data_IF_420487425780
#
_entry.id   IF_420487425780
#
_cell.length_a   1.000
_cell.length_b   1.000
_cell.length_c   1.000
_cell.angle_alpha   90.00
_cell.angle_beta   90.00
_cell.angle_gamma   90.00
#
_symmetry.space_group_name_H-M   'P 1'
#
loop_
_entity.id
_entity.type
_entity.pdbx_description
1 polymer ?
#
# COMPACT_ATOMS: atom_id res chain seq x y z
N UNK A 1 0.23 -30.48 13.18
CA UNK A 1 0.14 -28.77 13.37
C UNK A 1 1.12 -28.16 11.98
N UNK A 2 0.26 -27.68 11.46
CA UNK A 2 1.01 -26.44 10.24
C UNK A 2 1.13 -25.21 11.22
N UNK A 3 2.48 -25.28 11.47
CA UNK A 3 2.83 -23.74 11.70
C UNK A 3 2.46 -22.41 10.98
N UNK A 4 1.52 -21.50 11.50
CA UNK A 4 1.11 -20.73 10.50
C UNK A 4 2.22 -20.01 10.13
N UNK A 5 2.29 -19.60 8.80
CA UNK A 5 3.51 -18.80 8.17
C UNK A 5 4.01 -17.81 8.97
N UNK A 6 5.36 -17.27 9.39
CA UNK A 6 5.41 -16.59 10.59
C UNK A 6 5.89 -15.33 9.99
N UNK A 7 5.31 -14.61 8.55
CA UNK A 7 5.29 -13.29 8.08
C UNK A 7 3.73 -13.22 7.71
N UNK A 8 3.48 -12.28 8.24
CA UNK A 8 2.02 -11.32 8.04
C UNK A 8 1.97 -11.06 6.62
N UNK A 9 2.64 -10.51 5.75
CA UNK A 9 3.21 -10.44 4.40
C UNK A 9 3.93 -11.75 3.99
N UNK A 10 3.19 -12.00 2.92
CA UNK A 10 3.87 -13.35 1.69
C UNK A 10 4.16 -12.23 0.61
N UNK A 11 5.64 -11.78 0.15
CA UNK A 11 6.10 -11.20 -0.93
C UNK A 11 5.77 -12.08 -2.07
N UNK A 12 5.49 -12.23 -3.42
CA UNK A 12 5.30 -12.79 -4.77
C UNK A 12 5.88 -12.01 -5.67
N UNK A 13 6.12 -10.87 -5.70
CA UNK A 13 6.96 -10.72 -6.29
C UNK A 13 6.42 -9.50 -7.99
N UNK A 14 6.95 -8.80 -9.12
CA UNK A 14 6.58 -8.39 -9.98
C UNK A 14 6.31 -8.99 -10.91
N UNK A 15 6.74 -10.43 -11.12
CA UNK A 15 6.10 -11.00 -12.22
C UNK A 15 5.42 -12.08 -11.90
N UNK A 16 4.78 -12.11 -11.29
CA UNK A 16 3.21 -12.79 -11.20
C UNK A 16 2.12 -11.74 -11.27
N UNK A 17 2.38 -10.56 -11.52
CA UNK A 17 1.99 -9.25 -12.01
C UNK A 17 2.05 -9.61 -13.67
N UNK A 18 2.86 -9.59 -14.33
CA UNK A 18 2.90 -9.99 -15.22
C UNK A 18 2.66 -11.49 -16.20
N UNK A 19 2.12 -12.29 -15.12
CA UNK A 19 1.48 -13.70 -15.32
C UNK A 19 0.18 -13.54 -15.07
N UNK A 20 -0.44 -12.28 -14.90
CA UNK A 20 -1.94 -11.97 -14.78
C UNK A 20 -2.54 -12.88 -13.92
N UNK A 21 -1.76 -12.83 -12.74
CA UNK A 21 -2.12 -13.12 -11.05
C UNK A 21 -2.72 -12.51 -10.05
N UNK A 22 -2.30 -11.03 -10.51
CA UNK A 22 -2.63 -10.18 -9.72
C UNK A 22 -3.98 -9.39 -10.18
N UNK A 23 -4.53 -8.92 -8.80
CA UNK A 23 -5.90 -7.24 -9.49
C UNK A 23 -6.24 -7.16 -11.12
N UNK A 24 -6.68 -7.16 -11.63
CA UNK A 24 -6.87 -6.15 -13.08
C UNK A 24 -6.38 -4.83 -12.72
N UNK A 25 -7.26 -4.22 -12.10
CA UNK A 25 -6.45 -2.72 -11.84
C UNK A 25 -5.38 -2.43 -10.75
N UNK A 26 -4.63 -3.48 -9.89
CA UNK A 26 -3.19 -3.19 -9.73
C UNK A 26 -2.20 -3.81 -11.05
N UNK A 27 -2.59 -4.59 -11.72
CA UNK A 27 -1.93 -4.61 -12.97
C UNK A 27 -2.03 -3.68 -13.50
N UNK A 28 -2.95 -2.88 -13.93
CA UNK A 28 -2.82 -1.86 -14.75
C UNK A 28 -2.21 -0.46 -13.72
N UNK A 29 -2.75 -0.51 -13.37
CA UNK A 29 -1.77 0.31 -12.20
C UNK A 29 -0.42 0.34 -12.56
N UNK A 30 0.13 -0.79 -12.51
CA UNK A 30 2.09 -1.31 -12.63
C UNK A 30 2.25 -1.17 -14.09
N UNK A 31 1.71 -1.58 -15.23
CA UNK A 31 2.04 -0.98 -16.51
C UNK A 31 1.77 0.29 -16.77
N UNK A 32 0.75 0.84 -16.64
CA UNK A 32 0.68 2.12 -16.36
C UNK A 32 1.87 3.02 -15.93
N UNK A 33 2.47 2.58 -14.86
CA UNK A 33 3.56 3.79 -14.34
C UNK A 33 4.84 2.79 -14.75
N UNK A 34 5.24 1.62 -15.40
CA UNK A 34 6.46 1.20 -15.96
C UNK A 34 6.56 1.42 -17.13
N UNK A 35 4.77 2.10 -17.97
CA UNK A 35 5.27 2.72 -19.68
C UNK A 35 5.30 3.91 -19.71
N UNK A 36 5.40 4.68 -18.20
CA UNK A 36 5.49 5.91 -18.32
C UNK A 36 6.70 6.80 -18.76
N UNK A 37 6.71 7.61 -19.77
CA UNK A 37 7.92 8.67 -20.41
C UNK A 37 8.14 9.57 -19.08
N UNK A 38 9.43 9.85 -19.13
CA UNK A 38 9.95 11.37 -18.64
C UNK A 38 9.12 12.03 -18.45
N UNK A 39 8.49 12.35 -17.43
CA UNK A 39 7.77 13.65 -17.17
C UNK A 39 6.07 13.08 -17.18
N UNK A 40 5.81 12.39 -17.54
CA UNK A 40 4.35 11.46 -17.90
C UNK A 40 3.87 10.59 -16.16
N UNK A 41 4.67 10.36 -15.38
CA UNK A 41 4.19 9.89 -14.42
C UNK A 41 2.81 10.62 -13.49
N UNK A 42 2.84 12.04 -13.34
CA UNK A 42 1.57 12.65 -12.77
C UNK A 42 0.42 12.73 -13.68
N UNK A 43 0.75 11.96 -14.86
CA UNK A 43 -0.63 11.81 -16.21
C UNK A 43 -1.38 10.69 -16.42
N UNK A 44 0.08 9.72 -15.77
CA UNK A 44 -0.25 8.00 -15.12
C UNK A 44 -0.97 8.14 -14.32
N UNK A 45 -0.38 8.63 -13.32
CA UNK A 45 -0.88 8.38 -11.60
C UNK A 45 -2.78 8.54 -11.39
N UNK A 46 -2.96 9.95 -11.97
CA UNK A 46 -3.82 10.76 -11.79
C UNK A 46 -5.30 9.82 -11.59
N UNK A 47 -5.20 8.35 -12.85
CA UNK A 47 -6.64 7.44 -12.86
C UNK A 47 -6.56 6.84 -11.57
N UNK A 48 -5.67 6.75 -11.05
CA UNK A 48 -5.38 5.50 -9.65
C UNK A 48 -4.89 6.23 -8.85
N UNK A 49 -5.03 7.39 -8.52
CA UNK A 49 -5.08 8.32 -7.25
C UNK A 49 -6.26 8.03 -6.48
N UNK A 50 -7.50 7.75 -6.36
CA UNK A 50 -8.66 7.61 -5.95
C UNK A 50 -8.14 6.20 -5.17
N UNK A 51 -7.84 5.20 -5.55
CA UNK A 51 -7.56 3.76 -5.27
C UNK A 51 -6.09 4.02 -4.65
N UNK A 52 -4.91 4.75 -4.45
CA UNK A 52 -3.94 4.96 -3.93
C UNK A 52 -4.17 5.33 -2.24
N UNK A 53 -2.97 5.21 -1.43
CA UNK A 53 -2.44 5.60 -0.47
C UNK A 53 -0.82 6.21 -0.37
N UNK A 54 -0.87 7.30 -0.71
CA UNK A 54 0.62 8.01 -0.87
C UNK A 54 1.14 8.33 0.31
N UNK A 55 2.35 7.90 0.54
CA UNK A 55 2.86 7.80 1.85
C UNK A 55 4.47 8.56 1.20
N UNK A 56 5.34 9.65 2.22
CA UNK A 56 6.77 9.69 2.30
C UNK A 56 7.50 9.09 1.95
N UNK A 57 9.03 9.60 1.24
CA UNK A 57 10.00 8.77 1.25
C UNK A 57 10.83 8.60 2.54
N UNK A 58 10.47 9.30 3.84
CA UNK A 58 11.11 9.11 5.04
C UNK A 58 10.57 7.92 5.99
N UNK A 59 11.99 6.86 6.42
CA UNK A 59 11.06 6.04 7.25
C UNK A 59 11.66 5.76 8.43
N UNK A 60 10.88 6.94 9.34
CA UNK A 60 11.81 7.06 10.45
C UNK A 60 11.53 5.83 11.49
N UNK A 61 13.08 5.83 11.87
CA UNK A 61 13.06 4.45 13.10
C UNK A 61 12.83 3.06 12.90
N UNK A 62 13.17 2.63 11.58
CA UNK A 62 12.74 1.74 9.96
C UNK A 62 11.38 1.58 10.00
N UNK A 63 10.17 2.18 10.48
CA UNK A 63 9.16 2.00 10.36
C UNK A 63 8.54 2.30 9.06
N UNK A 64 7.49 2.03 8.82
CA UNK A 64 7.00 2.39 7.13
C UNK A 64 6.94 3.98 7.12
N UNK A 65 7.25 4.78 6.10
CA UNK A 65 6.45 5.93 6.13
C UNK A 65 5.19 6.10 6.25
N UNK A 66 4.94 7.77 6.92
CA UNK A 66 4.07 8.37 6.83
C UNK A 66 3.19 8.83 5.50
N UNK A 67 1.36 8.43 6.21
CA UNK A 67 0.64 8.17 4.70
C UNK A 67 0.39 10.04 5.34
N UNK A 68 0.35 10.58 3.76
CA UNK A 68 0.11 12.11 3.60
C UNK A 68 -1.30 12.35 2.64
N UNK A 69 -1.85 11.26 2.01
CA UNK A 69 -2.98 11.33 1.29
C UNK A 69 -3.42 10.02 1.05
N UNK A 70 -4.89 9.48 1.72
CA UNK A 70 -5.90 8.41 1.23
C UNK A 70 -6.68 8.58 0.24
N UNK A 71 -7.03 7.85 -0.79
CA UNK A 71 -7.68 8.16 -2.17
C UNK A 71 -8.85 7.39 -1.27
N UNK A 72 -10.09 7.99 -2.06
CA UNK A 72 -11.44 7.14 -1.58
C UNK A 72 -12.18 6.46 -1.62
N UNK A 73 -11.42 5.45 -2.44
CA UNK A 73 -11.62 4.19 -2.99
C UNK A 73 -10.67 3.37 -3.00
N UNK A 74 -9.69 3.77 -1.80
CA UNK A 74 -8.64 2.62 -1.35
C UNK A 74 -9.20 1.87 -0.59
N UNK A 75 -8.21 0.86 -0.52
CA UNK A 75 -8.19 -0.06 0.23
C UNK A 75 -8.30 0.10 2.02
N UNK A 76 -7.12 0.69 2.11
CA UNK A 76 -6.82 1.37 3.61
C UNK A 76 -7.78 1.85 3.82
N UNK A 77 -8.70 3.04 3.40
CA UNK A 77 -9.67 3.63 3.57
C UNK A 77 -11.01 2.96 4.15
N UNK A 78 -11.04 1.42 3.11
CA UNK A 78 -12.27 0.64 3.13
C UNK A 78 -11.75 -0.28 4.58
N UNK A 79 -11.02 -0.44 5.24
CA UNK A 79 -10.57 -1.52 6.05
C UNK A 79 -10.02 -0.28 7.69
N UNK A 80 -9.92 0.91 7.44
CA UNK A 80 -9.58 1.46 8.81
C UNK A 80 -10.66 2.61 9.02
N UNK A 81 -11.29 2.95 7.84
CA UNK A 81 -12.73 4.29 7.96
C UNK A 81 -12.35 5.02 7.22
N UNK A 82 -13.17 5.82 7.67
CA UNK A 82 -13.02 7.65 7.31
C UNK A 82 -12.92 8.26 8.08
N UNK A 83 -12.67 8.38 9.38
CA UNK A 83 -12.73 8.84 10.17
C UNK A 83 -11.05 8.68 10.49
N UNK A 84 -10.39 7.46 10.17
CA UNK A 84 -8.58 7.53 10.21
C UNK A 84 -8.23 7.81 8.88
N UNK A 85 -8.77 7.61 7.69
CA UNK A 85 -8.88 8.20 6.69
C UNK A 85 -8.50 9.82 6.26
N UNK A 86 -9.18 10.93 6.91
CA UNK A 86 -9.57 11.92 7.39
C UNK A 86 -10.15 12.45 8.39
N UNK A 87 -8.98 12.59 9.49
CA UNK A 87 -8.97 12.98 10.51
C UNK A 87 -9.59 14.32 10.58
N UNK A 88 -10.42 15.03 11.80
CA UNK A 88 -10.76 16.39 11.64
C UNK A 88 -9.62 17.00 12.34
N UNK A 89 -8.43 16.37 12.93
CA UNK A 89 -7.60 17.44 12.84
C UNK A 89 -5.90 16.77 11.85
N UNK A 90 -5.86 17.60 10.86
CA UNK A 90 -4.29 17.08 10.54
C UNK A 90 -3.08 16.78 11.36
N UNK A 91 -2.78 15.33 11.42
CA UNK A 91 -1.56 14.64 11.57
C UNK A 91 -0.67 15.34 10.63
N UNK A 92 0.62 15.32 11.42
CA UNK A 92 1.80 15.17 10.31
C UNK A 92 2.19 14.51 9.49
N UNK A 93 1.48 13.00 9.38
CA UNK A 93 1.19 11.94 8.78
C UNK A 93 0.63 10.92 9.51
N UNK A 94 -0.42 9.96 8.96
CA UNK A 94 -1.21 9.25 8.92
C UNK A 94 -0.30 7.55 9.10
N UNK A 95 -0.56 6.98 10.17
CA UNK A 95 0.08 5.79 10.16
C UNK A 95 -1.04 4.75 10.35
N UNK A 96 -0.97 3.29 9.84
CA UNK A 96 -1.96 2.00 10.02
C UNK A 96 -2.33 2.13 11.59
N UNK A 97 -3.66 1.92 11.86
CA UNK A 97 -3.95 2.01 13.41
C UNK A 97 -3.60 0.92 13.62
N UNK A 98 -3.70 -0.47 13.44
CA UNK A 98 -2.95 -1.88 13.47
C UNK A 98 -1.47 -1.55 13.45
N UNK A 99 -1.00 -2.25 14.98
CA UNK A 99 0.72 -1.86 15.11
C UNK A 99 1.73 -2.81 14.97
N UNK A 100 1.12 -3.77 14.89
CA UNK A 100 1.25 -5.29 13.81
C UNK A 100 1.57 -5.40 12.41
N UNK A 101 0.19 -4.80 11.89
CA UNK A 101 0.08 -4.23 10.26
C UNK A 101 1.25 -3.53 10.13
N UNK A 102 1.35 -2.38 10.78
CA UNK A 102 2.09 -1.19 10.77
C UNK A 102 3.36 -2.09 10.32
N UNK A 103 4.13 -2.06 11.19
CA UNK A 103 5.70 -2.74 11.58
C UNK A 103 5.94 -3.99 10.39
N UNK A 104 4.65 -4.77 9.88
CA UNK A 104 5.45 -5.91 9.07
C UNK A 104 5.03 -5.46 7.60
N UNK A 105 4.21 -4.00 7.24
CA UNK A 105 4.62 -3.41 6.35
C UNK A 105 6.37 -2.51 6.01
N UNK A 106 6.72 -2.48 7.04
CA UNK A 106 7.63 -1.89 7.03
C UNK A 106 8.66 -2.03 5.74
N UNK A 107 8.84 -3.50 5.58
CA UNK A 107 10.00 -4.15 4.69
C UNK A 107 9.68 -3.76 3.00
N UNK A 108 8.52 -3.95 2.94
CA UNK A 108 7.78 -3.43 1.74
C UNK A 108 8.02 -2.11 1.28
N UNK A 109 7.97 -1.29 2.04
CA UNK A 109 8.35 0.28 2.17
C UNK A 109 9.97 0.07 1.76
N UNK A 110 10.92 -0.40 1.99
CA UNK A 110 11.89 -0.51 2.79
C UNK A 110 12.71 -0.76 0.82
N UNK A 111 11.86 -1.90 0.07
CA UNK A 111 12.31 -2.28 -1.06
C UNK A 111 11.96 -1.63 -1.78
N UNK A 112 10.60 -1.15 -1.89
CA UNK A 112 10.04 -0.05 -3.18
C UNK A 112 11.11 1.08 -3.17
N UNK A 113 11.51 1.60 -2.07
CA UNK A 113 12.40 2.75 -1.56
C UNK A 113 14.05 2.73 -2.18
N UNK A 114 14.08 1.13 -2.53
CA UNK A 114 15.46 0.79 -2.72
C UNK A 114 15.32 0.25 -4.20
N UNK A 115 14.47 0.93 -4.97
CA UNK A 115 14.32 0.89 -6.58
C UNK A 115 13.70 -0.22 -6.86
N UNK A 116 13.10 -1.32 -5.92
CA UNK A 116 12.36 -2.30 -6.56
C UNK A 116 10.80 -2.27 -5.90
N UNK A 117 10.03 -2.46 -7.35
CA UNK A 117 8.49 -2.58 -6.41
C UNK A 117 8.19 -3.97 -5.82
N UNK A 118 7.05 -3.26 -5.22
CA UNK A 118 6.85 -4.65 -3.83
C UNK A 118 5.45 -4.98 -4.25
N UNK A 119 5.18 -6.20 -4.27
CA UNK A 119 4.25 -6.66 -4.78
C UNK A 119 3.78 -8.28 -3.88
N UNK A 120 2.84 -8.35 -2.91
CA UNK A 120 2.38 -9.41 -2.20
C UNK A 120 0.94 -9.22 -1.54
N UNK A 121 1.13 -9.87 -0.79
CA UNK A 121 -0.11 -10.70 -0.57
C UNK A 121 -0.21 -10.74 1.05
N UNK A 122 -1.07 -10.52 1.65
CA UNK A 122 -1.56 -11.02 2.86
C UNK A 122 -2.70 -11.55 3.13
N UNK A 123 -2.86 -12.25 4.22
CA UNK A 123 -3.87 -12.82 5.11
C UNK A 123 -4.18 -12.83 6.39
N UNK A 124 -4.34 -11.77 7.12
CA UNK A 124 -4.12 -11.82 8.55
C UNK A 124 -5.27 -10.79 9.31
N UNK A 125 -5.48 -11.42 10.27
CA UNK A 125 -6.78 -10.31 11.65
C UNK A 125 -5.43 -9.30 11.31
N UNK A 126 -6.79 -8.11 11.48
CA UNK A 126 -6.49 -6.91 11.50
C UNK A 126 -7.72 -6.38 12.64
N UNK A 127 -7.25 -5.78 13.53
CA UNK A 127 -7.76 -4.77 14.75
C UNK A 127 -8.37 -3.27 14.62
N UNK A 128 -9.92 -3.65 14.00
CA UNK A 128 -10.56 -1.86 13.69
C UNK A 128 -11.46 -1.51 14.59
N UNK A 129 -11.18 -0.29 15.51
CA UNK A 129 -12.29 0.16 16.73
C UNK A 129 -12.61 -0.93 17.76
N UNK A 130 -11.85 -1.74 18.15
CA UNK A 130 -11.89 -2.62 19.32
C UNK A 130 -12.56 -4.07 18.41
N UNK A 131 -13.23 -4.17 17.00
CA UNK A 131 -13.28 -5.54 16.71
C UNK A 131 -12.17 -5.82 15.99
N UNK A 132 -12.42 -7.87 15.72
CA UNK A 132 -11.41 -8.15 14.84
C UNK A 132 -11.80 -8.64 13.40
N UNK A 133 -11.48 -7.98 12.19
CA UNK A 133 -11.37 -8.52 10.96
C UNK A 133 -10.70 -9.67 10.53
N UNK A 134 -10.81 -10.58 9.91
CA UNK A 134 -9.98 -11.43 8.87
C UNK A 134 -10.18 -10.92 7.70
N UNK A 135 -8.88 -10.18 6.92
CA UNK A 135 -8.55 -9.58 5.80
C UNK A 135 -7.27 -10.45 4.79
N UNK A 136 -7.80 -10.64 3.50
CA UNK A 136 -7.37 -10.95 2.79
C UNK A 136 -6.89 -9.84 1.66
N UNK A 137 -5.65 -9.46 1.02
CA UNK A 137 -5.55 -8.76 0.20
C UNK A 137 -3.92 -8.47 -0.28
N UNK A 138 -3.97 -7.89 -2.29
CA UNK A 138 -3.23 -7.44 -2.17
C UNK A 138 -2.32 -6.28 -2.32
N UNK A 139 -1.06 -5.67 -2.03
CA UNK A 139 -0.59 -5.24 -2.12
C UNK A 139 0.78 -4.84 -3.35
N UNK A 140 0.53 -3.31 -4.04
CA UNK A 140 1.67 -2.87 -4.83
C UNK A 140 2.44 -1.84 -3.99
N UNK A 141 3.36 -1.70 -3.94
CA UNK A 141 4.30 -0.43 -3.72
C UNK A 141 4.98 0.06 -4.71
N UNK A 142 5.11 0.98 -4.76
CA UNK A 142 6.17 1.55 -6.08
C UNK A 142 6.60 3.21 -5.60
N UNK A 143 7.87 3.20 -5.66
CA UNK A 143 7.93 4.70 -5.53
C UNK A 143 8.65 5.81 -6.31
N UNK A 144 8.23 6.35 -6.45
CA UNK A 144 7.65 7.25 -7.73
C UNK A 144 8.75 8.97 -7.23
N UNK A 145 8.74 9.62 -8.56
CA UNK A 145 9.15 10.79 -8.58
C UNK A 145 7.96 11.99 -9.16
N UNK A 146 7.79 12.80 -8.26
CA UNK A 146 6.68 13.61 -9.22
C UNK A 146 7.44 14.35 -10.40
N UNK A 147 8.76 14.47 -10.44
CA UNK A 147 9.14 15.07 -11.84
C UNK A 147 10.73 14.67 -11.87
N UNK A 148 11.00 14.42 -13.16
CA UNK A 148 12.36 13.05 -13.49
C UNK A 148 13.26 13.54 -12.63
N UNK A 149 13.95 14.93 -12.11
CA UNK A 149 15.10 15.29 -11.27
C UNK A 149 14.63 15.66 -9.90
N UNK A 150 13.56 15.76 -9.30
CA UNK A 150 13.04 15.98 -8.18
C UNK A 150 14.02 15.23 -7.12
N UNK A 151 14.67 16.14 -6.13
CA UNK A 151 14.91 15.37 -5.08
C UNK A 151 14.03 14.73 -4.22
N UNK A 152 12.82 14.49 -4.56
CA UNK A 152 11.91 14.27 -3.55
C UNK A 152 11.61 12.98 -4.12
N UNK A 153 11.00 12.00 -3.46
CA UNK A 153 10.37 10.62 -3.91
C UNK A 153 9.13 10.76 -2.77
N UNK A 154 8.21 9.88 -3.09
CA UNK A 154 6.94 9.06 -2.48
C UNK A 154 6.42 7.67 -2.52
N UNK A 155 6.03 6.84 -1.97
CA UNK A 155 5.59 5.90 -2.00
C UNK A 155 4.20 5.64 -2.91
N UNK A 156 3.49 5.34 -4.08
CA UNK A 156 2.38 4.67 -3.83
C UNK A 156 1.77 3.10 -3.41
N UNK A 157 1.14 3.19 -2.79
CA UNK A 157 0.43 2.34 -2.02
C UNK A 157 -0.76 1.85 -2.82
N UNK A 158 -0.57 1.20 -3.65
CA UNK A 158 -2.47 0.32 -4.16
C UNK A 158 -2.68 -1.11 -3.52
N UNK A 159 -3.75 -1.03 -3.10
CA UNK A 159 -4.25 -2.01 -1.85
C UNK A 159 -5.25 -2.46 -2.17
N UNK A 160 -5.42 -4.24 -2.35
CA UNK A 160 -7.24 -4.31 -2.88
C UNK A 160 -6.80 -5.16 -2.06
N UNK A 161 -8.48 -5.27 -1.26
CA UNK A 161 -9.38 -6.02 -0.46
C UNK A 161 -10.15 -7.53 -0.87
N UNK A 162 -9.36 -8.50 -0.68
CA UNK A 162 -10.27 -9.92 -2.01
C UNK A 162 -10.88 -10.25 -0.72
N UNK A 163 -10.77 -10.46 -0.14
CA UNK A 163 -12.05 -10.51 1.26
C UNK A 163 -11.98 -9.97 2.45
N UNK A 164 -13.33 -9.61 3.37
CA UNK A 164 -13.03 -9.21 4.28
C UNK A 164 -14.27 -9.59 5.37
N UNK A 165 -13.79 -10.31 6.39
CA UNK A 165 -14.85 -11.12 7.39
C UNK A 165 -14.59 -11.02 8.90
N UNK A 166 -15.73 -10.05 9.34
CA UNK A 166 -16.00 -9.81 11.10
C UNK A 166 -16.10 -11.39 11.67
N UNK A 167 -14.62 -11.55 12.55
CA UNK A 167 -14.79 -12.49 13.48
C UNK A 167 -15.58 -12.75 14.64
N UNK A 168 -16.66 -13.21 15.21
CA UNK A 168 -18.00 -13.26 15.42
C UNK A 168 -17.35 -13.92 16.75
#
# INVERSE_FOLDING_TARGET
MLTRPNALFSEIGTKAIDRGLADPRLSAFYDSILSAGSGEIQECLKPYLPHLSLCSDRMPDGAPPPIFYVGKDSGQRTLFGEDWASPSSPATGLRTPDEELEQASAEGYRKALAGTPYYGYARTPVQVNGEIYEVAFERLIVALRPAPYSPVRFCAYFGVIQDLRRTS
#
